data_IF_098228901543
#
_entry.id   IF_098228901543
#
_cell.length_a   1.000
_cell.length_b   1.000
_cell.length_c   1.000
_cell.angle_alpha   90.00
_cell.angle_beta   90.00
_cell.angle_gamma   90.00
#
_symmetry.space_group_name_H-M   'P 1'
#
loop_
_entity.id
_entity.type
_entity.pdbx_description
1 polymer ?
#
# COMPACT_ATOMS: atom_id res chain seq x y z
N UNK A 1 -7.89 11.88 2.63
CA UNK A 1 -9.45 11.40 3.74
C UNK A 1 -10.63 10.98 2.78
N UNK A 2 -11.19 9.89 3.41
CA UNK A 2 -11.80 9.54 2.04
C UNK A 2 -13.42 10.20 1.53
N UNK A 3 -13.75 11.03 2.08
CA UNK A 3 -14.71 12.36 1.90
C UNK A 3 -13.95 13.40 0.49
N UNK A 4 -12.68 13.31 0.54
CA UNK A 4 -11.81 14.17 -0.06
C UNK A 4 -12.09 13.16 -1.39
N UNK A 5 -11.68 12.05 -1.79
CA UNK A 5 -11.29 11.07 -2.29
C UNK A 5 -13.10 11.09 -3.09
N UNK A 6 -13.58 10.62 -2.24
CA UNK A 6 -15.07 10.67 -3.01
C UNK A 6 -15.68 12.17 -4.37
N UNK A 7 -15.56 13.03 -3.07
CA UNK A 7 -15.70 14.64 -4.04
C UNK A 7 -15.21 14.47 -5.31
N UNK A 8 -13.80 14.19 -5.46
CA UNK A 8 -12.94 14.19 -6.48
C UNK A 8 -13.24 13.19 -7.42
N UNK A 9 -13.50 11.99 -7.30
CA UNK A 9 -14.36 11.37 -8.21
C UNK A 9 -15.78 11.48 -8.65
N UNK A 10 -16.39 12.31 -7.79
CA UNK A 10 -17.39 12.84 -8.52
C UNK A 10 -17.77 14.01 -9.37
N UNK A 11 -16.49 14.55 -9.31
CA UNK A 11 -15.94 15.72 -10.13
C UNK A 11 -15.77 14.98 -11.57
N UNK A 12 -14.78 14.18 -11.47
CA UNK A 12 -14.14 13.56 -12.43
C UNK A 12 -15.37 12.66 -13.18
N UNK A 13 -16.21 11.97 -12.86
CA UNK A 13 -17.73 11.90 -13.30
C UNK A 13 -18.58 13.05 -13.70
N UNK A 14 -18.73 13.84 -12.44
CA UNK A 14 -19.73 14.99 -13.70
C UNK A 14 -19.11 15.60 -14.89
N UNK A 15 -17.53 15.32 -14.96
CA UNK A 15 -16.70 16.72 -16.22
C UNK A 15 -16.91 15.47 -17.26
N UNK A 16 -17.15 13.97 -16.85
CA UNK A 16 -17.21 13.04 -18.47
C UNK A 16 -18.31 13.14 -18.72
N UNK A 17 -19.67 13.06 -17.77
CA UNK A 17 -20.75 13.23 -18.52
C UNK A 17 -20.90 14.57 -19.16
N UNK A 18 -20.82 15.81 -18.80
CA UNK A 18 -20.86 16.81 -19.49
C UNK A 18 -19.95 16.53 -20.73
N UNK A 19 -18.74 16.25 -20.78
CA UNK A 19 -18.05 16.29 -22.00
C UNK A 19 -18.79 15.27 -22.76
N UNK A 20 -19.09 14.19 -23.02
CA UNK A 20 -19.88 13.34 -23.60
C UNK A 20 -21.22 13.89 -23.91
N UNK A 21 -21.95 14.52 -23.14
CA UNK A 21 -23.25 15.33 -23.60
C UNK A 21 -22.92 16.72 -24.51
N UNK A 22 -21.65 17.25 -24.82
CA UNK A 22 -21.16 18.25 -25.66
C UNK A 22 -20.91 17.80 -26.19
N UNK A 23 -19.88 16.58 -26.89
CA UNK A 23 -19.53 15.82 -27.68
C UNK A 23 -20.54 15.27 -28.68
N UNK A 24 -21.65 14.73 -28.09
CA UNK A 24 -22.56 13.93 -28.52
C UNK A 24 -23.18 14.68 -29.52
N UNK A 25 -22.92 14.94 -30.86
CA UNK A 25 -23.53 15.44 -31.95
C UNK A 25 -22.62 14.55 -33.49
N UNK A 26 -23.86 13.77 -33.62
CA UNK A 26 -23.83 12.76 -34.90
C UNK A 26 -23.22 13.15 -36.26
N UNK A 27 -23.61 14.96 -36.12
CA UNK A 27 -23.19 15.52 -37.52
C UNK A 27 -21.44 15.79 -37.49
N UNK A 28 -20.74 16.01 -36.24
CA UNK A 28 -19.65 15.93 -36.21
C UNK A 28 -18.46 15.07 -36.45
N UNK A 29 -17.99 15.17 -38.04
CA UNK A 29 -16.82 14.29 -38.18
C UNK A 29 -15.62 15.28 -38.27
N UNK A 30 -14.28 14.59 -38.14
CA UNK A 30 -13.16 14.84 -37.92
C UNK A 30 -12.29 13.99 -38.64
N UNK A 31 -11.09 14.57 -39.74
CA UNK A 31 -10.05 13.84 -40.20
C UNK A 31 -9.21 13.75 -38.94
N UNK A 32 -8.25 11.98 -39.16
CA UNK A 32 -7.79 11.58 -37.88
C UNK A 32 -6.50 10.96 -38.81
N UNK A 33 -5.56 11.74 -38.65
CA UNK A 33 -4.75 11.41 -39.22
C UNK A 33 -2.92 10.59 -38.21
N UNK A 34 -3.30 9.41 -38.30
CA UNK A 34 -2.49 8.46 -37.52
C UNK A 34 -0.82 8.04 -38.35
N UNK A 35 -0.06 8.37 -37.46
CA UNK A 35 0.98 8.52 -38.18
C UNK A 35 1.62 7.30 -39.05
N UNK A 36 0.95 6.50 -39.32
CA UNK A 36 0.97 5.59 -40.44
C UNK A 36 -0.61 5.03 -41.28
N UNK A 37 -1.73 5.72 -41.09
CA UNK A 37 -2.77 5.77 -41.50
C UNK A 37 -3.70 6.84 -41.54
N UNK A 38 -4.44 7.62 -42.73
CA UNK A 38 -5.24 8.74 -42.25
C UNK A 38 -6.85 8.21 -42.27
N UNK A 39 -6.94 8.49 -41.61
CA UNK A 39 -8.99 8.51 -41.89
C UNK A 39 -10.03 9.58 -41.97
N UNK A 40 -10.60 9.58 -42.55
CA UNK A 40 -11.29 10.80 -42.85
C UNK A 40 -13.03 10.93 -42.98
N UNK A 41 -13.55 11.72 -42.27
CA UNK A 41 -14.88 11.81 -42.03
C UNK A 41 -15.07 11.23 -41.01
N UNK A 42 -14.53 11.20 -39.88
CA UNK A 42 -14.72 9.61 -38.78
C UNK A 42 -15.68 10.91 -37.78
N UNK A 43 -16.54 10.12 -37.22
CA UNK A 43 -17.45 10.69 -36.05
C UNK A 43 -16.64 11.35 -34.70
N UNK A 44 -16.39 12.22 -34.20
CA UNK A 44 -15.90 12.47 -33.20
C UNK A 44 -15.94 11.82 -32.09
N UNK A 45 -17.58 11.14 -31.73
CA UNK A 45 -17.57 10.82 -31.16
C UNK A 45 -16.48 8.91 -30.59
N UNK A 46 -16.61 8.45 -32.22
CA UNK A 46 -15.88 7.16 -32.28
C UNK A 46 -14.55 7.64 -31.57
N UNK A 47 -13.53 8.22 -32.29
CA UNK A 47 -11.89 8.72 -31.90
C UNK A 47 -12.06 9.44 -30.36
N UNK A 48 -12.86 10.12 -30.15
CA UNK A 48 -12.62 10.43 -28.39
C UNK A 48 -12.90 9.27 -27.37
N UNK A 49 -14.23 8.15 -27.63
CA UNK A 49 -13.90 6.89 -26.72
C UNK A 49 -13.21 6.36 -26.98
N UNK A 50 -12.12 6.31 -28.01
CA UNK A 50 -11.24 4.96 -28.64
C UNK A 50 -9.64 5.98 -27.48
N UNK A 51 -9.61 6.87 -27.76
CA UNK A 51 -8.80 7.71 -27.08
C UNK A 51 -8.45 7.57 -25.45
N UNK A 52 -10.05 7.91 -25.14
CA UNK A 52 -10.23 7.52 -23.40
C UNK A 52 -10.35 5.95 -23.13
N UNK A 53 -10.53 5.10 -23.73
CA UNK A 53 -10.21 3.88 -23.61
C UNK A 53 -8.68 3.44 -23.37
N UNK A 54 -8.30 3.97 -24.47
CA UNK A 54 -6.58 4.10 -24.23
C UNK A 54 -6.19 4.37 -23.56
N UNK A 55 -6.51 5.60 -23.13
CA UNK A 55 -6.11 6.31 -21.83
C UNK A 55 -6.20 5.52 -20.74
N UNK A 56 -7.34 5.02 -20.36
CA UNK A 56 -7.69 4.10 -19.58
C UNK A 56 -6.95 2.60 -19.33
N UNK A 57 -6.49 2.32 -20.26
CA UNK A 57 -5.69 1.23 -20.26
C UNK A 57 -4.18 0.81 -19.79
N UNK A 58 -3.77 2.73 -20.46
CA UNK A 58 -2.37 2.45 -19.31
C UNK A 58 -2.60 3.51 -18.45
N UNK A 59 -3.21 3.98 -17.85
CA UNK A 59 -3.43 4.62 -16.35
C UNK A 59 -3.58 3.27 -15.46
N UNK A 60 -4.51 2.68 -15.97
CA UNK A 60 -4.87 0.85 -15.24
C UNK A 60 -3.35 0.08 -15.48
N UNK A 61 -2.19 0.24 -16.22
CA UNK A 61 -1.23 -0.62 -16.10
C UNK A 61 -0.17 0.22 -15.76
N UNK A 62 -0.08 1.62 -15.62
CA UNK A 62 0.53 2.14 -14.29
C UNK A 62 -0.19 2.07 -13.34
N UNK A 63 -1.33 2.36 -12.64
CA UNK A 63 -1.50 2.01 -11.57
C UNK A 63 -0.95 0.33 -11.13
N UNK A 64 -1.49 -0.29 -11.81
CA UNK A 64 -1.07 -1.55 -11.13
C UNK A 64 0.73 -1.92 -11.09
N UNK A 65 1.10 -1.24 -11.67
CA UNK A 65 3.01 -1.24 -11.52
C UNK A 65 3.09 -0.24 -9.93
N UNK A 66 2.30 0.56 -9.93
CA UNK A 66 2.60 1.18 -8.58
C UNK A 66 2.35 0.43 -7.19
N UNK A 67 1.01 -0.10 -7.74
CA UNK A 67 0.61 -0.58 -6.48
C UNK A 67 1.22 -1.99 -6.19
N UNK A 68 2.08 -2.74 -7.09
CA UNK A 68 2.70 -3.85 -7.01
C UNK A 68 3.53 -3.25 -6.37
N UNK A 69 4.47 -2.21 -6.62
CA UNK A 69 5.78 -1.53 -5.81
C UNK A 69 5.72 -1.65 -4.54
N UNK A 70 3.98 -0.42 -4.05
CA UNK A 70 3.74 -0.13 -3.22
C UNK A 70 3.62 -1.24 -1.80
N UNK A 71 2.98 -2.44 -1.94
CA UNK A 71 2.64 -4.03 -1.67
C UNK A 71 4.14 -4.53 -1.01
N UNK A 72 5.46 -4.34 -2.15
CA UNK A 72 6.58 -4.96 -1.58
C UNK A 72 7.19 -4.14 -0.65
N UNK A 73 6.64 -2.31 -0.74
CA UNK A 73 7.77 -1.55 -0.01
C UNK A 73 6.47 -1.68 1.66
N UNK A 74 5.53 -1.87 1.98
CA UNK A 74 4.77 -2.25 2.87
C UNK A 74 4.73 -3.21 3.69
N UNK A 75 4.85 -4.32 2.81
CA UNK A 75 5.54 -5.88 3.44
C UNK A 75 7.14 -5.87 3.71
N UNK A 76 7.70 -5.31 3.26
CA UNK A 76 9.28 -5.35 3.74
C UNK A 76 9.10 -4.08 4.92
N UNK A 77 8.50 -2.97 5.44
CA UNK A 77 8.44 -1.98 6.37
C UNK A 77 7.96 -3.05 7.42
N UNK A 78 6.99 -3.54 7.53
CA UNK A 78 6.28 -4.40 8.30
C UNK A 78 7.15 -5.31 9.03
N UNK A 79 7.65 -5.93 8.06
CA UNK A 79 9.32 -7.40 8.59
C UNK A 79 9.74 -6.78 9.37
N UNK A 80 10.27 -5.19 8.86
CA UNK A 80 11.37 -4.71 9.50
C UNK A 80 10.95 -3.79 10.95
N UNK A 81 9.78 -3.28 10.74
CA UNK A 81 9.51 -2.78 11.94
C UNK A 81 9.14 -3.92 13.11
N UNK A 82 8.68 -5.15 12.73
CA UNK A 82 8.43 -6.62 14.13
C UNK A 82 10.09 -6.90 14.13
N UNK A 83 10.71 -7.07 13.20
CA UNK A 83 12.41 -7.45 13.80
C UNK A 83 12.61 -6.34 14.69
N UNK A 84 12.95 -4.95 14.55
CA UNK A 84 13.05 -3.85 15.65
C UNK A 84 12.05 -3.93 16.65
N UNK A 85 10.82 -4.23 16.78
CA UNK A 85 10.35 -4.69 17.77
C UNK A 85 10.86 -5.78 18.42
N UNK A 86 10.99 -6.96 18.24
CA UNK A 86 12.05 -8.16 18.54
C UNK A 86 13.20 -7.89 19.24
N UNK A 87 13.92 -7.27 18.60
CA UNK A 87 15.73 -7.19 18.98
C UNK A 87 15.19 -5.80 20.49
N UNK A 88 14.23 -5.32 20.15
CA UNK A 88 14.16 -4.08 21.89
C UNK A 88 13.66 -4.69 22.50
N UNK A 89 12.37 -5.92 22.29
CA UNK A 89 11.95 -6.87 23.22
C UNK A 89 12.72 -7.58 23.99
N UNK A 90 14.09 -8.04 23.28
CA UNK A 90 14.79 -8.75 23.73
C UNK A 90 16.10 -8.16 24.14
N UNK A 91 16.20 -7.08 24.29
CA UNK A 91 17.24 -6.22 24.98
C UNK A 91 16.92 -5.82 26.22
N UNK A 92 15.60 -5.73 26.03
CA UNK A 92 14.42 -4.87 27.53
C UNK A 92 14.67 -6.52 27.99
N UNK A 93 14.38 -7.99 27.58
CA UNK A 93 13.66 -8.85 28.59
C UNK A 93 15.48 -9.68 29.22
N UNK A 94 16.49 -9.16 28.53
CA UNK A 94 17.82 -10.01 28.84
C UNK A 94 18.31 -9.47 30.19
N UNK A 95 18.51 -8.11 30.45
CA UNK A 95 18.86 -7.66 31.80
C UNK A 95 18.07 -8.43 33.19
N UNK A 96 16.68 -8.55 32.85
CA UNK A 96 15.75 -9.31 33.51
C UNK A 96 15.85 -10.61 33.71
N UNK A 97 16.00 -11.66 32.78
CA UNK A 97 16.87 -12.72 33.36
C UNK A 97 17.83 -13.18 33.70
N UNK A 98 18.44 -11.89 33.23
CA UNK A 98 19.98 -12.23 33.95
C UNK A 98 19.97 -11.73 35.62
N UNK A 99 19.24 -11.06 35.97
CA UNK A 99 18.69 -10.60 37.23
C UNK A 99 18.23 -11.53 37.94
N UNK A 100 17.07 -12.35 37.31
CA UNK A 100 16.09 -13.31 38.24
C UNK A 100 17.45 -14.40 38.20
N UNK A 101 18.29 -15.19 37.37
CA UNK A 101 19.12 -15.64 37.44
C UNK A 101 20.22 -16.14 38.51
N UNK A 102 20.72 -14.57 38.82
CA UNK A 102 21.82 -14.48 39.80
C UNK A 102 20.75 -14.35 41.35
N UNK A 103 19.42 -13.85 41.10
CA UNK A 103 19.01 -14.08 43.03
C UNK A 103 18.72 -15.20 42.76
N UNK A 104 17.92 -15.96 41.83
CA UNK A 104 17.98 -17.59 42.45
C UNK A 104 18.86 -18.59 42.44
N UNK A 105 20.38 -18.50 42.17
CA UNK A 105 21.80 -18.70 42.35
C UNK A 105 21.72 -18.24 44.30
N UNK A 106 21.44 -17.17 44.47
CA UNK A 106 22.14 -16.84 45.20
C UNK A 106 21.01 -17.12 46.62
N UNK A 107 19.86 -17.61 46.13
CA UNK A 107 19.20 -18.50 47.22
C UNK A 107 19.01 -19.91 47.12
N UNK A 108 19.71 -20.27 46.09
CA UNK A 108 20.52 -21.73 46.20
C UNK A 108 21.55 -21.88 47.63
N UNK A 109 22.83 -21.25 47.38
CA UNK A 109 23.81 -20.99 48.26
C UNK A 109 23.32 -20.27 49.56
N UNK A 110 22.47 -19.37 49.86
CA UNK A 110 22.10 -19.45 50.96
C UNK A 110 21.42 -20.89 51.90
N UNK A 111 20.82 -21.60 50.83
CA UNK A 111 20.03 -22.64 51.41
C UNK A 111 20.99 -23.88 51.44
N UNK A 112 21.95 -24.17 50.40
CA UNK A 112 23.19 -25.11 51.18
C UNK A 112 24.22 -24.46 51.86
N UNK A 113 24.53 -23.43 52.19
CA UNK A 113 25.06 -22.92 53.48
C UNK A 113 24.20 -22.82 54.73
N UNK A 114 22.99 -22.73 55.10
CA UNK A 114 22.18 -23.14 56.17
C UNK A 114 22.19 -24.06 57.09
N UNK A 115 22.93 -23.86 58.16
CA UNK A 115 23.56 -24.82 59.53
C UNK A 115 22.24 -25.46 60.02
N UNK A 116 20.88 -25.26 59.14
CA UNK A 116 19.72 -25.72 60.02
C UNK A 116 18.81 -26.65 59.37
N UNK A 117 19.53 -27.39 58.53
CA UNK A 117 18.45 -28.38 57.49
C UNK A 117 18.59 -29.89 58.31
N UNK A 118 19.44 -29.79 59.02
CA UNK A 118 19.58 -31.25 60.00
C UNK A 118 18.81 -31.40 61.33
N UNK A 119 17.82 -31.29 61.64
CA UNK A 119 17.18 -30.98 62.52
C UNK A 119 15.76 -32.00 62.50
N UNK A 120 15.92 -33.14 63.45
CA UNK A 120 15.01 -34.29 63.38
C UNK A 120 14.89 -35.29 62.46
#
# INVERSE_FOLDING_TARGET
MWAVRAILIAILVIAVIAFAYFNFNPNQKVDVDLIYVKYVEVPLVTVVFWAFVAGMLVSLIMFISVYIRLSVQLRTANKRSTALESEVSILRNRPIEESAEMIKNKTIEENVKSPFETGE
#
